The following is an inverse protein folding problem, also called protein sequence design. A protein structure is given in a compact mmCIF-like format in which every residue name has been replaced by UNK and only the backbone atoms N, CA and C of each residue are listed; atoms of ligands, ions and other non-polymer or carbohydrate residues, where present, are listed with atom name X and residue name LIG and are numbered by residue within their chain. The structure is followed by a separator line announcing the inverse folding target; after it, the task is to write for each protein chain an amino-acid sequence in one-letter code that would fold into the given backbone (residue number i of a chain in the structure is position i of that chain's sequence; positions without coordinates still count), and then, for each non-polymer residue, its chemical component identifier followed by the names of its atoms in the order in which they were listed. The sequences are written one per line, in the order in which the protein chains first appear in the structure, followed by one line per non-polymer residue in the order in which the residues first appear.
data_IF_535057783274
#
_entry.id   IF_535057783274
#
_cell.length_a   1.000
_cell.length_b   1.000
_cell.length_c   1.000
_cell.angle_alpha   90.00
_cell.angle_beta   90.00
_cell.angle_gamma   90.00
#
_symmetry.space_group_name_H-M   'P 1'
#
loop_
_entity.id
_entity.type
_entity.pdbx_description
1 polymer ?
#
# COMPACT_ATOMS: atom_id res chain seq x y z
N UNK A 1 9.49 20.71 2.96
CA UNK A 1 9.07 19.10 2.88
C UNK A 1 9.12 19.09 4.64
N UNK A 2 7.77 19.19 5.62
CA UNK A 2 7.75 19.01 6.50
C UNK A 2 7.51 17.26 6.53
N UNK A 3 8.67 16.55 7.23
CA UNK A 3 8.72 14.94 7.46
C UNK A 3 7.75 14.87 9.07
N UNK A 4 6.20 14.35 8.85
CA UNK A 4 5.39 13.76 9.38
C UNK A 4 6.07 12.82 10.55
N UNK A 5 6.50 13.57 11.73
CA UNK A 5 6.94 12.27 12.16
C UNK A 5 6.51 10.96 12.66
N UNK A 6 6.92 9.79 12.30
CA UNK A 6 5.54 9.08 13.01
C UNK A 6 5.91 9.11 14.81
N UNK A 7 4.68 9.40 15.42
CA UNK A 7 4.22 9.67 16.37
C UNK A 7 5.05 8.71 17.23
N UNK A 8 5.86 9.00 18.46
CA UNK A 8 5.88 7.87 19.91
C UNK A 8 5.42 7.43 20.06
N UNK A 9 3.98 7.20 19.86
CA UNK A 9 2.77 6.75 20.67
C UNK A 9 2.51 5.96 19.77
N UNK A 10 2.74 5.76 18.81
CA UNK A 10 2.83 4.29 17.68
C UNK A 10 3.52 3.40 17.79
N UNK A 11 4.58 3.58 18.28
CA UNK A 11 5.64 2.74 18.40
C UNK A 11 5.40 2.12 20.19
N UNK A 12 4.97 2.25 20.96
CA UNK A 12 4.62 1.84 22.16
C UNK A 12 3.22 1.21 21.84
N UNK A 13 2.57 1.32 20.94
CA UNK A 13 1.34 0.55 20.73
C UNK A 13 1.91 -0.86 20.03
N UNK A 14 2.82 -0.51 19.13
CA UNK A 14 3.48 -1.68 18.72
C UNK A 14 4.10 -2.80 19.56
N UNK A 15 4.70 -2.55 20.79
CA UNK A 15 5.33 -3.50 21.61
C UNK A 15 4.11 -4.34 22.40
N UNK A 16 2.67 -3.49 22.39
CA UNK A 16 1.84 -3.90 23.45
C UNK A 16 0.66 -5.07 22.29
N UNK A 17 0.93 -5.44 20.84
CA UNK A 17 0.49 -6.07 19.94
C UNK A 17 0.27 -7.78 20.58
N UNK A 18 -0.42 -8.37 20.20
CA UNK A 18 -0.22 -10.09 20.03
C UNK A 18 0.48 -9.94 19.21
N UNK A 19 2.19 -10.89 19.11
CA UNK A 19 2.88 -11.02 18.15
C UNK A 19 3.11 -12.70 17.94
N UNK A 20 3.37 -13.16 17.00
CA UNK A 20 3.40 -14.57 16.59
C UNK A 20 4.33 -14.64 14.98
N UNK A 21 4.92 -15.81 15.51
CA UNK A 21 6.26 -15.61 14.21
C UNK A 21 5.87 -17.08 12.99
N UNK A 22 5.57 -16.31 11.63
CA UNK A 22 5.33 -17.19 10.56
C UNK A 22 6.06 -17.26 9.62
N UNK A 23 6.35 -18.29 8.84
CA UNK A 23 6.90 -18.25 7.88
C UNK A 23 8.61 -17.26 7.57
N UNK A 24 9.36 -17.34 8.89
CA UNK A 24 10.93 -16.30 9.09
C UNK A 24 10.09 -14.94 9.51
N UNK A 25 9.27 -14.81 9.47
CA UNK A 25 8.89 -13.11 9.98
C UNK A 25 7.94 -13.10 11.21
N UNK A 26 7.91 -12.01 11.48
CA UNK A 26 7.39 -11.72 12.82
C UNK A 26 5.73 -11.02 12.31
N UNK A 27 4.71 -11.20 13.06
CA UNK A 27 3.60 -10.25 12.83
C UNK A 27 2.79 -10.11 13.74
N UNK A 28 2.25 -9.47 13.82
CA UNK A 28 1.42 -8.44 14.95
C UNK A 28 0.29 -8.18 14.85
N UNK A 29 -1.04 -8.82 15.49
CA UNK A 29 -2.16 -8.67 15.18
C UNK A 29 -2.77 -7.57 15.81
N UNK A 30 -3.23 -6.80 14.67
CA UNK A 30 -4.39 -6.00 15.39
C UNK A 30 -5.46 -5.93 14.57
N UNK A 31 -6.67 -6.03 15.39
CA UNK A 31 -7.82 -5.99 15.30
C UNK A 31 -8.62 -7.11 14.71
N UNK A 32 -7.62 -7.84 15.01
CA UNK A 32 -8.36 -9.27 14.41
C UNK A 32 -7.49 -9.82 12.98
N UNK A 33 -6.39 -8.94 12.77
CA UNK A 33 -5.59 -8.99 11.30
C UNK A 33 -4.51 -9.30 11.31
N UNK A 34 -3.64 -9.83 10.95
CA UNK A 34 -2.18 -10.27 11.21
C UNK A 34 -1.45 -8.94 9.49
N UNK A 35 -0.55 -8.03 10.49
CA UNK A 35 0.66 -8.06 9.58
C UNK A 35 1.82 -8.21 10.01
N UNK A 36 2.74 -7.52 9.35
CA UNK A 36 4.32 -8.24 9.20
C UNK A 36 4.72 -7.00 9.85
N UNK A 37 5.62 -7.08 10.61
CA UNK A 37 6.46 -5.61 10.97
C UNK A 37 7.00 -4.60 9.75
N UNK A 38 7.18 -4.79 8.86
CA UNK A 38 7.52 -3.94 7.41
C UNK A 38 5.97 -3.15 7.29
N UNK A 39 4.83 -4.32 7.10
CA UNK A 39 3.40 -3.55 6.59
C UNK A 39 2.56 -2.82 7.92
N UNK A 40 2.96 -2.95 9.21
CA UNK A 40 1.99 -2.41 9.74
C UNK A 40 1.99 -0.51 9.95
N UNK A 41 3.47 -0.30 10.15
CA UNK A 41 3.78 1.06 10.61
C UNK A 41 2.88 1.85 9.08
N UNK A 42 3.30 1.08 7.79
CA UNK A 42 2.61 1.86 6.24
C UNK A 42 1.24 1.87 6.74
N UNK A 43 0.24 1.17 7.06
CA UNK A 43 -1.24 0.76 7.15
C UNK A 43 -1.70 1.74 8.12
N UNK A 44 -1.10 1.66 9.36
CA UNK A 44 -1.24 2.85 10.22
C UNK A 44 -1.40 4.41 9.86
N UNK A 45 0.04 4.46 8.98
CA UNK A 45 0.30 6.04 8.32
C UNK A 45 -1.12 6.64 7.76
N UNK A 46 -0.93 5.45 6.72
CA UNK A 46 -2.28 5.15 5.47
C UNK A 46 -3.56 5.47 6.43
N UNK A 47 -3.68 4.46 7.01
CA UNK A 47 -5.03 4.74 8.06
C UNK A 47 -5.49 6.38 8.73
N UNK A 48 -4.13 7.16 9.35
CA UNK A 48 -4.38 7.74 9.86
C UNK A 48 -4.24 9.55 8.77
N UNK A 49 -3.38 9.17 7.65
CA UNK A 49 -3.02 10.47 6.90
C UNK A 49 -3.60 10.47 5.12
N UNK A 50 -4.72 9.39 5.26
CA UNK A 50 -5.27 8.97 3.78
C UNK A 50 -6.26 10.09 3.76
N UNK A 51 -6.95 10.85 3.18
CA UNK A 51 -8.58 11.30 2.71
C UNK A 51 -8.90 11.09 1.84
N UNK A 52 -10.14 9.99 2.12
CA UNK A 52 -10.91 9.72 1.20
C UNK A 52 -11.43 10.82 0.03
N UNK A 53 -11.65 10.89 -1.11
CA UNK A 53 -12.39 11.68 -1.92
C UNK A 53 -13.25 10.64 -2.48
N UNK A 54 -14.95 11.32 -2.77
CA UNK A 54 -15.59 10.08 -3.29
C UNK A 54 -15.55 9.66 -4.99
N UNK A 55 -14.56 10.36 -5.75
CA UNK A 55 -13.85 10.23 -6.92
C UNK A 55 -12.74 9.51 -7.01
N UNK A 56 -12.50 8.61 -5.70
CA UNK A 56 -11.51 7.70 -5.76
C UNK A 56 -11.75 6.45 -5.78
N UNK A 57 -11.17 5.45 -6.79
CA UNK A 57 -11.25 3.86 -6.63
C UNK A 57 -10.53 3.56 -6.19
N UNK A 58 -10.68 2.35 -4.89
CA UNK A 58 -9.70 1.53 -4.31
C UNK A 58 -9.85 -0.02 -5.21
N UNK A 59 -8.64 -0.52 -5.50
CA UNK A 59 -8.75 -1.74 -5.75
C UNK A 59 -7.78 -2.71 -4.67
N UNK A 60 -8.91 -3.60 -3.95
CA UNK A 60 -9.06 -4.36 -3.13
C UNK A 60 -8.34 -5.57 -3.30
N UNK A 61 -7.14 -6.60 -3.37
CA UNK A 61 -7.00 -7.94 -3.46
C UNK A 61 -6.12 -8.44 -2.20
N UNK A 62 -5.96 -9.62 -1.97
CA UNK A 62 -5.48 -10.71 -1.26
C UNK A 62 -3.79 -10.20 -1.81
N UNK A 63 -3.15 -10.39 -1.01
CA UNK A 63 -1.26 -10.38 -1.22
C UNK A 63 -1.07 -11.57 -2.66
N UNK A 64 -0.21 -11.79 -3.40
CA UNK A 64 0.17 -12.15 -4.42
C UNK A 64 -1.32 -12.92 -5.42
N UNK A 65 -2.65 -12.32 -5.06
CA UNK A 65 -3.46 -13.48 -6.11
C UNK A 65 -3.68 -12.41 -7.38
N UNK A 66 -2.25 -12.16 -8.07
CA UNK A 66 -2.67 -11.34 -9.53
C UNK A 66 -2.67 -10.17 -9.50
N UNK A 67 -2.57 -9.50 -8.37
CA UNK A 67 -2.36 -7.49 -8.63
C UNK A 67 -1.77 -7.11 -9.83
N UNK A 68 -0.85 -7.69 -10.53
CA UNK A 68 -0.23 -7.34 -11.61
C UNK A 68 -1.28 -7.11 -13.03
N UNK A 69 -2.00 -8.54 -13.18
CA UNK A 69 -3.06 -8.24 -14.18
C UNK A 69 -4.02 -7.26 -13.74
N UNK A 70 -4.23 -7.46 -12.55
CA UNK A 70 -5.76 -6.69 -11.94
C UNK A 70 -5.43 -4.91 -12.77
N UNK A 71 -4.26 -4.42 -12.09
CA UNK A 71 -3.96 -3.17 -11.98
C UNK A 71 -3.37 -3.06 -13.54
N UNK A 72 -3.45 -4.15 -14.54
CA UNK A 72 -3.35 -3.60 -15.85
C UNK A 72 -4.80 -3.20 -16.60
N UNK A 73 -5.25 -4.20 -16.22
CA UNK A 73 -7.00 -4.12 -17.01
C UNK A 73 -7.75 -2.78 -16.19
N UNK A 74 -7.16 -2.30 -14.85
CA UNK A 74 -8.02 -1.05 -14.74
C UNK A 74 -7.93 0.59 -15.65
N UNK A 75 -6.60 0.85 -15.74
CA UNK A 75 -6.49 1.65 -16.56
C UNK A 75 -7.04 1.64 -18.15
N UNK A 76 -7.60 0.30 -18.57
CA UNK A 76 -7.80 0.19 -19.68
C UNK A 76 -9.64 0.43 -19.71
N UNK A 77 -10.11 0.07 -18.53
CA UNK A 77 -11.45 0.59 -18.30
C UNK A 77 -11.60 2.13 -18.02
N UNK A 78 -10.96 2.35 -17.48
CA UNK A 78 -10.85 3.99 -16.76
C UNK A 78 -10.72 4.72 -18.43
N UNK A 79 -9.85 4.25 -18.72
CA UNK A 79 -9.27 4.99 -20.11
C UNK A 79 -10.11 4.67 -21.39
N UNK A 80 -10.91 4.40 -21.80
CA UNK A 80 -10.65 3.59 -22.95
C UNK A 80 -10.48 4.38 -24.29
N UNK A 81 -10.88 5.62 -24.45
CA UNK A 81 -10.97 6.59 -25.94
C UNK A 81 -9.31 6.89 -25.87
N UNK A 82 -8.62 7.18 -24.73
CA UNK A 82 -7.00 7.54 -25.19
C UNK A 82 -6.04 6.25 -25.75
N UNK A 83 -7.14 5.41 -26.18
CA UNK A 83 -6.34 3.65 -26.69
C UNK A 83 -7.02 3.79 -27.95
N UNK A 84 -7.80 4.77 -28.77
CA UNK A 84 -8.56 4.57 -29.56
C UNK A 84 -8.00 5.04 -30.83
N UNK A 85 -7.25 6.40 -30.16
CA UNK A 85 -6.60 7.54 -31.58
C UNK A 85 -4.97 7.32 -31.78
N UNK A 86 -4.16 6.48 -31.03
CA UNK A 86 -2.83 5.89 -30.79
C UNK A 86 -2.32 5.46 -30.25
N UNK A 87 -2.19 3.92 -30.94
CA UNK A 87 -1.31 3.03 -29.99
C UNK A 87 0.05 3.56 -29.24
N UNK A 88 0.49 4.51 -30.30
CA UNK A 88 1.59 4.97 -29.54
C UNK A 88 1.51 6.15 -27.97
N UNK A 89 0.48 5.96 -27.70
CA UNK A 89 -0.01 6.51 -26.32
C UNK A 89 -0.69 5.51 -25.25
N UNK A 90 -0.62 4.00 -25.58
CA UNK A 90 -1.09 3.57 -24.35
C UNK A 90 0.00 3.26 -23.10
N UNK A 91 -0.22 4.06 -22.07
CA UNK A 91 0.75 4.14 -20.59
C UNK A 91 0.91 2.28 -20.35
N UNK A 92 0.16 1.01 -20.77
CA UNK A 92 0.47 0.41 -20.40
C UNK A 92 1.87 -0.28 -21.15
N UNK A 93 1.86 0.10 -22.53
CA UNK A 93 3.20 -0.42 -23.00
C UNK A 93 4.12 0.47 -22.91
N UNK A 94 4.19 1.68 -22.43
CA UNK A 94 5.43 2.35 -21.76
C UNK A 94 5.70 2.22 -20.53
N UNK A 95 4.83 1.76 -19.52
CA UNK A 95 5.32 1.85 -17.83
C UNK A 95 4.60 0.65 -17.43
N UNK A 96 5.55 -0.13 -16.31
CA UNK A 96 4.98 -1.25 -15.76
C UNK A 96 3.54 -1.24 -14.39
N UNK A 97 2.57 -1.91 -14.54
CA UNK A 97 1.11 -1.79 -14.15
C UNK A 97 0.91 -1.44 -12.32
N UNK A 98 2.45 -1.11 -11.75
CA UNK A 98 2.86 -1.04 -10.45
C UNK A 98 3.09 0.71 -10.59
N UNK A 99 3.86 1.37 -11.95
CA UNK A 99 3.82 2.42 -11.77
C UNK A 99 2.64 2.99 -11.94
N UNK A 100 1.49 2.80 -12.69
CA UNK A 100 0.45 3.64 -12.78
C UNK A 100 -0.72 2.88 -11.72
N UNK A 101 -0.89 2.23 -11.42
CA UNK A 101 -1.33 1.91 -9.65
C UNK A 101 -0.37 1.49 -8.83
N UNK A 102 -0.23 3.06 -8.17
CA UNK A 102 0.70 2.85 -6.59
C UNK A 102 -0.45 2.01 -5.49
N UNK A 103 0.62 1.18 -4.64
CA UNK A 103 -0.33 0.84 -3.80
C UNK A 103 0.29 1.41 -2.25
N UNK A 104 -0.78 1.49 -1.37
CA UNK A 104 -1.11 2.28 -0.55
C UNK A 104 -0.63 1.83 0.83
N UNK A 105 -0.50 0.32 0.78
CA UNK A 105 -0.11 -0.48 1.88
C UNK A 105 1.80 -1.06 1.57
N UNK A 106 2.56 -0.11 0.34
CA UNK A 106 3.72 0.08 0.08
C UNK A 106 4.44 1.13 -0.39
N UNK A 107 4.17 2.37 0.41
CA UNK A 107 4.23 3.72 0.03
C UNK A 107 5.62 3.64 1.17
N UNK A 108 6.46 4.48 0.95
CA UNK A 108 7.53 4.66 1.74
C UNK A 108 6.89 5.84 3.01
N UNK A 109 6.45 5.43 3.92
CA UNK A 109 6.07 5.91 5.07
C UNK A 109 8.02 5.45 5.83
N UNK A 110 9.09 6.72 5.55
CA UNK A 110 10.33 6.18 6.57
C UNK A 110 10.24 6.30 8.06
N UNK A 111 9.68 4.40 8.26
CA UNK A 111 9.67 3.99 9.66
C UNK A 111 11.47 4.13 10.20
N UNK A 112 11.47 4.57 11.14
CA UNK A 112 12.59 5.00 11.82
C UNK A 112 13.40 3.98 12.32
N UNK A 113 13.93 2.86 11.72
CA UNK A 113 14.95 2.09 12.23
C UNK A 113 15.20 1.29 13.44
N UNK A 114 15.05 2.75 14.58
CA UNK A 114 15.37 2.67 15.69
C UNK A 114 13.92 2.35 16.94
N UNK A 115 12.75 1.92 16.15
CA UNK A 115 11.67 1.94 16.92
C UNK A 115 10.85 0.19 16.90
N UNK A 116 12.03 -0.73 16.12
CA UNK A 116 11.64 -2.46 16.50
C UNK A 116 12.74 -2.34 17.87
N UNK A 117 12.08 -2.83 19.28
CA UNK A 117 12.25 -2.95 20.05
C UNK A 117 13.18 -4.53 19.32
#
# INVERSE_FOLDING_TARGET
MEYSSFPSAFSTLFCELPKETWCCSDLDNREGFWYTSSHLPAAMATRLNFQANDSNVFLTSSMKTGTTWLKAIIPTIMNPISRMDDDNNDLLLKRHPNELMSSIAQSPFDVPHNCFC
#
